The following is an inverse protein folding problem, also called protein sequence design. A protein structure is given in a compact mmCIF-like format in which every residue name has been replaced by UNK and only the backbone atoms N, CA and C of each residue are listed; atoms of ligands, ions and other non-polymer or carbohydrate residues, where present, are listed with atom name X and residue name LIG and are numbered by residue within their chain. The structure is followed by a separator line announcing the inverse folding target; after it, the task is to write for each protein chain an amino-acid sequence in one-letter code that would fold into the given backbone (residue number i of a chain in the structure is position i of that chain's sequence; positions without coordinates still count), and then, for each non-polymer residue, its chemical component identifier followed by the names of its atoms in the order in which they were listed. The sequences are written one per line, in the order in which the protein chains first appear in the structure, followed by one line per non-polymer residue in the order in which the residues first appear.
data_IF_115734787929
#
_entry.id   IF_115734787929
#
_cell.length_a   1.000
_cell.length_b   1.000
_cell.length_c   1.000
_cell.angle_alpha   90.00
_cell.angle_beta   90.00
_cell.angle_gamma   90.00
#
_symmetry.space_group_name_H-M   'P 1'
#
loop_
_entity.id
_entity.type
_entity.pdbx_description
1 polymer ?
#
# COMPACT_ATOMS: atom_id res chain seq x y z
N UNK A 1 13.39 -11.15 -1.30
CA UNK A 1 12.30 -12.04 -1.12
C UNK A 1 10.78 -11.17 -1.44
N UNK A 2 9.68 -11.48 -2.08
CA UNK A 2 8.32 -10.89 -2.24
C UNK A 2 7.71 -11.30 -1.59
N UNK A 3 6.64 -10.89 -0.11
CA UNK A 3 5.70 -11.57 0.66
C UNK A 3 4.89 -12.07 -0.40
N UNK A 4 4.98 -13.30 -0.12
CA UNK A 4 3.63 -14.56 -0.97
C UNK A 4 2.26 -14.25 -0.16
N UNK A 5 1.04 -13.49 -0.95
CA UNK A 5 -0.32 -13.45 -0.28
C UNK A 5 -1.15 -14.27 -1.13
N UNK A 6 -1.37 -15.61 -0.27
CA UNK A 6 -2.10 -16.79 -0.97
C UNK A 6 -3.61 -16.80 -1.28
N UNK A 7 -3.75 -16.11 -0.01
CA UNK A 7 -4.87 -16.05 0.42
C UNK A 7 -5.46 -14.42 -0.40
N UNK A 8 -5.24 -13.81 -0.63
CA UNK A 8 -5.82 -12.58 -1.58
C UNK A 8 -5.53 -13.39 -2.92
N UNK A 9 -4.35 -13.88 -3.21
CA UNK A 9 -4.34 -14.56 -4.57
C UNK A 9 -5.80 -15.60 -5.19
N UNK A 10 -5.82 -16.35 -3.71
CA UNK A 10 -7.07 -17.15 -4.39
C UNK A 10 -8.40 -16.34 -4.30
N UNK A 11 -8.36 -15.35 -3.40
CA UNK A 11 -9.97 -14.41 -4.03
C UNK A 11 -9.86 -13.70 -5.34
N UNK A 12 -8.74 -13.26 -5.84
CA UNK A 12 -8.32 -12.78 -7.27
C UNK A 12 -8.91 -13.60 -8.30
N UNK A 13 -8.05 -14.83 -7.93
CA UNK A 13 -9.11 -15.83 -8.99
C UNK A 13 -10.15 -16.56 -8.43
N UNK A 14 -11.10 -16.37 -7.36
CA UNK A 14 -12.22 -16.82 -7.16
C UNK A 14 -13.18 -16.10 -7.58
N UNK A 15 -12.96 -14.65 -8.19
CA UNK A 15 -13.71 -13.57 -8.85
C UNK A 15 -13.39 -13.80 -10.12
N UNK A 16 -12.51 -14.25 -10.71
CA UNK A 16 -12.46 -14.46 -12.08
C UNK A 16 -12.67 -15.57 -12.61
N UNK A 17 -13.00 -16.92 -11.68
CA UNK A 17 -13.61 -17.94 -12.15
C UNK A 17 -15.14 -17.73 -11.52
N UNK A 18 -15.73 -16.83 -11.39
CA UNK A 18 -17.20 -17.00 -10.53
C UNK A 18 -17.81 -17.24 -11.97
N UNK A 19 -18.94 -17.47 -12.12
CA UNK A 19 -20.16 -17.44 -13.01
C UNK A 19 -21.86 -16.64 -12.55
N UNK A 20 -21.53 -15.35 -12.98
CA UNK A 20 -21.20 -14.46 -13.74
C UNK A 20 -19.51 -14.31 -13.56
N UNK A 21 -18.29 -14.70 -14.28
CA UNK A 21 -17.02 -14.14 -13.62
C UNK A 21 -17.09 -12.16 -13.27
N UNK A 22 -16.21 -12.07 -12.45
CA UNK A 22 -16.28 -10.89 -11.83
C UNK A 22 -14.88 -10.24 -12.32
N UNK A 23 -14.89 -9.10 -12.24
CA UNK A 23 -13.76 -8.01 -12.32
C UNK A 23 -13.58 -7.62 -10.63
N UNK A 24 -12.22 -8.34 -10.81
CA UNK A 24 -11.23 -7.51 -9.54
C UNK A 24 -10.94 -6.51 -9.48
N UNK A 25 -10.98 -5.88 -8.44
CA UNK A 25 -10.54 -4.36 -8.71
C UNK A 25 -9.49 -4.03 -7.30
N UNK A 26 -8.28 -4.39 -7.13
CA UNK A 26 -7.39 -4.25 -6.00
C UNK A 26 -7.06 -2.79 -5.71
N UNK A 27 -7.31 -2.19 -4.67
CA UNK A 27 -7.42 -1.09 -4.26
C UNK A 27 -6.38 -0.80 -3.05
N UNK A 28 -5.77 0.01 -3.10
CA UNK A 28 -4.77 0.63 -1.49
C UNK A 28 -3.53 1.70 -1.74
N UNK A 29 -3.00 2.07 -1.32
CA UNK A 29 -2.03 3.07 -1.00
C UNK A 29 -0.97 2.64 -1.84
N UNK A 30 0.23 4.10 -2.08
CA UNK A 30 1.81 3.69 -2.74
C UNK A 30 2.24 2.34 -1.91
N UNK A 31 2.95 1.51 -2.88
CA UNK A 31 3.63 0.69 -2.05
C UNK A 31 3.19 -0.57 -1.32
N UNK A 32 1.37 -1.12 -1.50
CA UNK A 32 0.99 -1.77 -0.73
C UNK A 32 0.97 -2.72 -1.24
N UNK A 33 1.57 -3.22 -2.78
CA UNK A 33 2.00 -4.61 -3.50
C UNK A 33 0.96 -5.03 -3.90
N UNK A 34 0.37 -3.99 -5.05
CA UNK A 34 -0.92 -4.05 -6.23
C UNK A 34 -0.19 -4.63 -7.19
N UNK A 35 1.16 -4.07 -8.10
CA UNK A 35 1.31 -4.29 -8.40
C UNK A 35 2.40 -5.73 -8.82
N UNK A 36 2.97 -6.37 -7.73
CA UNK A 36 3.71 -7.32 -7.59
C UNK A 36 2.55 -8.43 -7.53
N UNK A 37 1.37 -8.34 -6.68
CA UNK A 37 0.33 -9.24 -7.18
C UNK A 37 -0.31 -9.60 -8.59
N UNK A 38 -0.71 -8.44 -9.24
CA UNK A 38 -1.00 -8.40 -10.64
C UNK A 38 0.24 -9.20 -11.51
N UNK A 39 1.41 -9.29 -11.28
CA UNK A 39 2.48 -9.40 -11.83
C UNK A 39 2.47 -10.96 -11.47
N UNK A 40 2.51 -10.96 -10.00
CA UNK A 40 2.33 -12.70 -9.82
C UNK A 40 0.80 -13.39 -10.32
N UNK A 41 -0.28 -12.95 -10.61
CA UNK A 41 -1.49 -13.31 -11.11
C UNK A 41 -0.90 -13.86 -12.99
N UNK A 42 -0.41 -12.77 -13.45
CA UNK A 42 -0.04 -13.06 -14.62
C UNK A 42 0.57 -14.07 -15.24
N UNK A 43 1.75 -14.13 -13.96
CA UNK A 43 2.79 -15.33 -14.04
C UNK A 43 2.22 -16.45 -13.78
N UNK A 44 1.45 -17.01 -13.27
CA UNK A 44 0.15 -18.08 -12.87
C UNK A 44 -0.84 -18.34 -13.93
N UNK A 45 -1.10 -17.11 -14.43
CA UNK A 45 -2.76 -17.11 -15.70
C UNK A 45 -1.65 -17.92 -17.07
N UNK A 46 -0.07 -17.46 -17.07
CA UNK A 46 0.43 -17.19 -18.03
C UNK A 46 0.13 -16.24 -19.48
N UNK A 47 1.64 -15.78 -19.83
CA UNK A 47 1.94 -14.80 -20.58
C UNK A 47 1.43 -15.08 -22.35
N UNK A 48 1.25 -16.11 -22.21
CA UNK A 48 0.39 -16.09 -23.80
C UNK A 48 -1.48 -15.98 -23.94
N UNK A 49 -1.78 -16.03 -22.46
CA UNK A 49 -2.90 -15.57 -22.55
C UNK A 49 -3.33 -14.26 -21.59
N UNK A 50 -2.68 -13.56 -20.86
CA UNK A 50 -2.80 -12.70 -20.20
C UNK A 50 -2.07 -11.44 -20.47
N UNK A 51 -2.15 -9.91 -20.99
CA UNK A 51 -1.46 -9.03 -21.28
C UNK A 51 -1.72 -7.94 -19.77
N UNK A 52 -0.71 -7.61 -19.51
CA UNK A 52 0.15 -6.49 -18.38
C UNK A 52 0.12 -5.60 -19.47
N UNK A 53 -0.52 -4.45 -18.76
CA UNK A 53 -0.86 -2.66 -19.04
C UNK A 53 -0.36 -1.81 -17.95
N UNK A 54 0.62 -1.12 -17.86
CA UNK A 54 1.32 -0.17 -17.15
C UNK A 54 0.21 0.77 -17.74
N UNK A 55 -0.54 1.32 -17.32
CA UNK A 55 -1.61 2.70 -17.66
C UNK A 55 -0.62 4.24 -17.37
N UNK A 56 -0.32 3.87 -15.82
CA UNK A 56 0.08 4.93 -15.35
C UNK A 56 1.12 5.77 -16.44
N UNK A 57 2.47 4.60 -16.60
CA UNK A 57 3.54 5.01 -17.64
C UNK A 57 3.36 5.62 -18.67
N UNK A 58 2.14 4.58 -19.41
CA UNK A 58 2.00 4.89 -20.85
C UNK A 58 0.66 5.73 -21.37
N UNK A 59 -0.44 5.95 -20.24
CA UNK A 59 -1.48 6.66 -20.51
C UNK A 59 -0.81 8.38 -21.11
N UNK A 60 -0.21 8.27 -21.75
CA UNK A 60 0.02 10.03 -22.40
C UNK A 60 -0.80 10.75 -23.11
N UNK A 61 -1.11 10.02 -24.53
CA UNK A 61 -2.54 10.23 -25.34
C UNK A 61 -3.29 9.04 -25.92
N UNK A 62 -4.39 9.53 -26.54
CA UNK A 62 -5.36 8.63 -26.30
C UNK A 62 -4.47 6.82 -27.42
N UNK A 63 -3.98 7.94 -28.84
CA UNK A 63 -3.20 6.99 -29.28
C UNK A 63 -2.02 6.17 -28.93
N UNK A 64 -1.26 7.12 -28.52
CA UNK A 64 0.22 6.54 -27.55
C UNK A 64 -0.37 5.59 -27.16
N UNK A 65 -1.35 5.66 -26.24
CA UNK A 65 -2.04 4.15 -25.70
C UNK A 65 -2.25 3.13 -25.97
N UNK A 66 -2.96 3.50 -27.07
CA UNK A 66 -3.55 2.40 -27.81
C UNK A 66 -2.50 1.39 -28.80
N UNK A 67 -1.70 2.60 -29.13
CA UNK A 67 0.02 1.80 -29.47
C UNK A 67 0.60 0.86 -28.56
N UNK A 68 0.78 1.64 -27.19
CA UNK A 68 1.66 1.02 -26.15
C UNK A 68 0.65 -0.42 -26.11
N UNK A 69 -0.34 -0.33 -25.97
CA UNK A 69 -1.50 -1.91 -25.72
C UNK A 69 -1.22 -2.49 -27.04
N UNK A 70 -1.25 -2.51 -28.15
CA UNK A 70 -1.21 -3.04 -29.41
C UNK A 70 -0.04 -3.83 -29.25
N UNK A 71 1.12 -2.46 -29.98
CA UNK A 71 2.20 -3.17 -30.17
C UNK A 71 2.47 -4.70 -29.40
N UNK A 72 3.13 -4.49 -28.12
CA UNK A 72 3.49 -5.90 -27.26
C UNK A 72 2.11 -6.81 -26.67
N UNK A 73 0.88 -7.10 -27.65
CA UNK A 73 -0.15 -7.64 -27.25
C UNK A 73 0.67 -9.33 -27.55
N UNK A 74 0.25 -10.36 -26.75
CA UNK A 74 0.27 -11.70 -27.50
C UNK A 74 -1.28 -12.02 -28.04
N UNK A 75 -2.13 -11.18 -28.27
CA UNK A 75 -3.42 -11.70 -28.77
C UNK A 75 -3.50 -10.41 -30.40
N UNK A 76 -4.10 -11.58 -30.95
CA UNK A 76 -4.45 -10.75 -32.47
C UNK A 76 -4.63 -9.35 -32.19
N UNK A 77 -4.14 -8.12 -33.12
CA UNK A 77 -4.65 -6.86 -33.24
C UNK A 77 -4.41 -6.28 -34.31
N UNK A 78 -5.20 -5.36 -34.87
CA UNK A 78 -4.76 -4.62 -36.26
C UNK A 78 -3.84 -3.49 -35.86
N UNK A 79 -2.75 -3.64 -37.26
CA UNK A 79 -1.02 -2.83 -36.98
C UNK A 79 -1.47 -1.30 -36.72
N UNK A 80 -2.99 -0.32 -37.22
CA UNK A 80 -3.41 0.33 -37.30
C UNK A 80 -3.73 1.24 -36.29
N UNK A 81 -3.83 1.93 -35.73
CA UNK A 81 -4.04 2.76 -34.57
C UNK A 81 -5.04 4.09 -35.22
N UNK A 82 -6.49 4.16 -35.11
CA UNK A 82 -6.90 4.90 -35.79
C UNK A 82 -6.44 6.47 -35.13
N UNK A 83 -6.38 7.57 -36.42
CA UNK A 83 -6.22 9.00 -35.81
C UNK A 83 -7.46 9.58 -35.06
N UNK A 84 -7.28 10.44 -33.98
CA UNK A 84 -8.03 11.03 -33.01
C UNK A 84 -7.83 10.12 -31.97
N UNK A 85 -7.84 11.45 -31.13
CA UNK A 85 -7.95 10.61 -29.53
C UNK A 85 -9.33 9.81 -29.13
N UNK A 86 -10.46 10.21 -29.38
CA UNK A 86 -12.04 9.38 -29.33
C UNK A 86 -12.22 7.83 -30.30
N UNK A 87 -11.50 8.33 -32.00
CA UNK A 87 -11.31 7.00 -32.28
C UNK A 87 -10.24 5.72 -31.99
N UNK A 88 -9.07 6.54 -31.56
CA UNK A 88 -8.16 5.73 -31.02
C UNK A 88 -8.84 4.72 -29.48
N UNK A 89 -9.47 5.79 -28.94
CA UNK A 89 -9.81 4.96 -27.31
C UNK A 89 -10.97 3.96 -27.36
N UNK A 90 -11.64 4.53 -28.64
CA UNK A 90 -12.69 3.17 -29.10
C UNK A 90 -12.33 1.87 -29.66
N UNK A 91 -11.33 2.24 -30.57
CA UNK A 91 -10.96 0.67 -30.79
C UNK A 91 -9.87 0.22 -29.76
N UNK A 92 -9.13 0.74 -28.93
CA UNK A 92 -9.22 0.08 -27.43
C UNK A 92 -9.76 -0.48 -26.93
N UNK A 93 -11.13 0.04 -26.61
CA UNK A 93 -12.12 -0.64 -25.70
C UNK A 93 -12.75 -1.92 -26.99
N UNK A 94 -12.99 -1.70 -28.14
CA UNK A 94 -13.31 -2.58 -29.18
C UNK A 94 -12.28 -3.99 -28.72
N UNK A 95 -10.72 -3.71 -29.11
CA UNK A 95 -9.71 -4.52 -28.52
C UNK A 95 -10.30 -5.23 -27.22
N UNK A 96 -10.25 -4.29 -25.95
CA UNK A 96 -10.38 -5.03 -24.54
C UNK A 96 -11.56 -5.63 -24.54
N UNK A 97 -12.64 -5.51 -24.99
CA UNK A 97 -13.78 -6.54 -25.65
C UNK A 97 -13.93 -7.74 -26.24
N UNK A 98 -12.77 -7.62 -27.02
CA UNK A 98 -12.89 -8.94 -28.43
C UNK A 98 -12.00 -9.19 -28.60
N UNK A 99 -10.92 -9.56 -27.99
CA UNK A 99 -9.66 -9.92 -27.90
C UNK A 99 -9.57 -11.58 -27.74
N UNK A 100 -8.84 -12.53 -27.90
CA UNK A 100 -8.78 -13.76 -28.11
C UNK A 100 -7.49 -14.24 -28.40
N UNK A 101 -7.21 -15.19 -27.24
CA UNK A 101 -6.01 -16.36 -27.25
C UNK A 101 -5.53 -16.46 -28.47
N UNK A 102 -4.92 -16.80 -29.13
CA UNK A 102 -4.74 -18.07 -30.21
C UNK A 102 -5.23 -19.30 -29.75
N UNK A 103 -5.71 -19.72 -28.98
CA UNK A 103 -6.77 -20.90 -29.29
C UNK A 103 -8.02 -20.22 -28.65
N UNK A 104 -8.43 -19.15 -29.24
CA UNK A 104 -10.25 -19.08 -29.38
C UNK A 104 -10.74 -18.16 -28.03
N UNK A 105 -9.91 -18.70 -27.36
CA UNK A 105 -10.27 -18.68 -25.86
C UNK A 105 -10.52 -17.22 -25.53
N UNK A 106 -10.98 -16.51 -24.06
CA UNK A 106 -11.14 -15.17 -23.60
C UNK A 106 -9.94 -14.66 -23.34
N UNK A 107 -9.54 -13.52 -23.62
CA UNK A 107 -8.30 -13.05 -23.10
C UNK A 107 -8.25 -12.40 -21.59
N UNK A 108 -7.04 -12.29 -20.77
CA UNK A 108 -6.73 -12.05 -19.71
C UNK A 108 -6.30 -10.68 -20.20
N UNK A 109 -6.89 -9.32 -19.00
CA UNK A 109 -6.39 -8.03 -19.08
C UNK A 109 -5.85 -7.70 -17.72
N UNK A 110 -4.70 -7.22 -18.01
CA UNK A 110 -4.09 -6.78 -16.12
C UNK A 110 -4.09 -5.69 -16.41
N UNK A 111 -4.94 -4.21 -15.92
CA UNK A 111 -4.65 -2.72 -16.37
C UNK A 111 -4.17 -2.30 -14.74
N UNK A 112 -2.84 -2.11 -14.64
CA UNK A 112 -2.50 -1.35 -13.37
C UNK A 112 -2.69 0.22 -13.44
N UNK A 113 -2.73 0.69 -12.31
CA UNK A 113 -3.43 1.98 -11.82
C UNK A 113 -4.55 2.83 -13.50
N UNK A 114 -5.49 2.17 -13.64
CA UNK A 114 -6.80 2.34 -14.42
C UNK A 114 -7.55 3.54 -14.26
N UNK A 115 -7.61 4.18 -13.02
CA UNK A 115 -7.94 5.45 -12.98
C UNK A 115 -7.18 6.81 -13.17
N UNK A 116 -5.45 6.14 -14.14
CA UNK A 116 -4.47 7.39 -15.07
C UNK A 116 -5.43 7.61 -16.05
N UNK A 117 -6.17 6.76 -16.78
CA UNK A 117 -7.10 6.98 -17.80
C UNK A 117 -7.54 8.24 -17.90
N UNK A 118 -7.45 9.20 -16.52
CA UNK A 118 -8.34 10.19 -16.47
C UNK A 118 -7.80 11.55 -17.03
N UNK A 119 -6.41 11.33 -17.33
CA UNK A 119 -6.00 12.26 -18.45
C UNK A 119 -6.47 12.41 -19.68
N UNK A 120 -7.40 11.26 -20.13
CA UNK A 120 -8.07 11.66 -21.35
C UNK A 120 -9.05 12.40 -21.31
N UNK A 121 -9.47 12.78 -20.24
CA UNK A 121 -10.57 13.61 -20.25
C UNK A 121 -10.36 15.20 -20.73
N UNK A 122 -8.89 15.51 -20.53
CA UNK A 122 -8.94 16.53 -21.71
C UNK A 122 -9.17 16.78 -22.92
N UNK A 123 -9.17 15.25 -23.59
CA UNK A 123 -9.38 15.30 -24.66
C UNK A 123 -10.44 15.67 -25.41
N UNK A 124 -10.50 15.94 -26.41
CA UNK A 124 -12.50 16.29 -27.39
C UNK A 124 -12.88 14.85 -27.41
N UNK A 125 -14.24 14.55 -26.34
CA UNK A 125 -14.97 13.46 -26.67
C UNK A 125 -14.77 12.48 -25.23
N UNK A 126 -13.77 12.70 -24.95
CA UNK A 126 -13.35 11.83 -23.92
C UNK A 126 -13.80 11.93 -22.10
N UNK A 127 -14.78 13.40 -22.37
CA UNK A 127 -14.95 13.62 -20.62
C UNK A 127 -15.70 12.53 -20.00
N UNK A 128 -15.81 11.66 -20.24
CA UNK A 128 -16.33 10.27 -19.40
C UNK A 128 -15.66 8.81 -20.09
N UNK A 129 -14.35 9.18 -20.14
CA UNK A 129 -13.39 7.50 -20.50
C UNK A 129 -13.70 6.62 -19.47
N UNK A 130 -13.49 7.07 -17.65
CA UNK A 130 -13.66 6.06 -17.20
C UNK A 130 -14.67 5.64 -17.02
N UNK A 131 -15.76 6.08 -17.15
CA UNK A 131 -16.86 5.36 -17.31
C UNK A 131 -17.25 4.54 -18.68
N UNK A 132 -16.95 5.18 -19.90
CA UNK A 132 -16.89 4.34 -20.62
C UNK A 132 -15.64 3.16 -20.69
N UNK A 133 -15.19 3.40 -20.12
CA UNK A 133 -13.79 2.29 -19.56
C UNK A 133 -14.83 0.73 -19.13
N UNK A 134 -15.43 1.36 -17.57
CA UNK A 134 -16.32 0.64 -16.60
C UNK A 134 -17.09 0.03 -17.38
N UNK A 135 -17.92 0.75 -18.21
CA UNK A 135 -19.12 0.29 -19.34
C UNK A 135 -18.39 -0.68 -20.06
N UNK A 136 -17.60 -0.44 -21.04
CA UNK A 136 -16.73 -1.58 -21.62
C UNK A 136 -16.37 -2.55 -21.25
N UNK A 137 -15.26 -2.86 -20.16
CA UNK A 137 -15.37 -4.02 -19.38
C UNK A 137 -16.15 -4.33 -18.53
N UNK A 138 -17.57 -4.21 -18.14
CA UNK A 138 -18.40 -4.72 -17.43
C UNK A 138 -19.58 -5.41 -18.74
N UNK A 139 -19.55 -4.81 -19.93
CA UNK A 139 -20.09 -5.77 -21.08
C UNK A 139 -19.05 -7.04 -21.84
N UNK A 140 -17.81 -7.01 -21.50
CA UNK A 140 -16.82 -7.59 -22.37
C UNK A 140 -17.09 -9.55 -21.48
N UNK A 141 -16.70 -10.22 -22.62
CA UNK A 141 -16.55 -11.42 -22.19
C UNK A 141 -14.99 -11.86 -21.73
N UNK A 142 -14.24 -11.07 -21.93
CA UNK A 142 -12.93 -11.07 -21.70
C UNK A 142 -12.92 -10.81 -20.21
N UNK A 143 -11.54 -11.45 -19.36
CA UNK A 143 -11.55 -11.19 -18.35
C UNK A 143 -10.26 -9.83 -17.60
N UNK A 144 -10.66 -9.13 -16.50
CA UNK A 144 -9.77 -8.43 -16.26
C UNK A 144 -9.39 -8.10 -14.69
N UNK A 145 -8.64 -7.82 -14.52
CA UNK A 145 -7.48 -7.27 -13.21
C UNK A 145 -7.35 -5.91 -13.43
N UNK A 146 -7.89 -5.08 -12.23
CA UNK A 146 -7.19 -4.33 -12.47
C UNK A 146 -6.94 -3.26 -10.81
N UNK A 147 -5.67 -2.47 -11.36
CA UNK A 147 -5.65 -1.61 -9.74
C UNK A 147 -6.22 -0.78 -10.03
N UNK A 148 -5.88 0.03 -8.64
CA UNK A 148 -5.89 1.75 -8.14
C UNK A 148 -5.44 2.12 -6.91
N UNK A 149 -4.08 3.24 -6.71
CA UNK A 149 -3.70 3.67 -5.58
C UNK A 149 -4.91 4.80 -4.72
N UNK A 150 -6.19 5.09 -5.55
CA UNK A 150 -7.13 5.71 -5.35
C UNK A 150 -8.30 5.49 -4.90
N UNK A 151 -8.23 4.58 -3.73
CA UNK A 151 -9.50 4.03 -3.15
C UNK A 151 -11.01 4.67 -2.83
N UNK A 152 -11.13 6.04 -2.60
CA UNK A 152 -12.50 6.50 -2.29
C UNK A 152 -12.64 6.98 -3.69
N UNK A 153 -11.88 7.01 -4.52
CA UNK A 153 -12.26 7.45 -6.00
C UNK A 153 -12.95 6.36 -6.69
N UNK A 154 -12.31 4.90 -6.55
CA UNK A 154 -12.72 4.01 -7.52
C UNK A 154 -14.17 3.27 -6.73
N UNK A 155 -14.28 3.28 -5.74
CA UNK A 155 -15.41 3.10 -4.56
C UNK A 155 -16.67 4.06 -5.03
N UNK A 156 -16.56 5.41 -5.31
CA UNK A 156 -16.96 6.49 -5.97
C UNK A 156 -17.38 5.68 -7.73
N UNK A 157 -16.71 5.88 -7.70
CA UNK A 157 -16.63 5.25 -9.88
C UNK A 157 -17.44 4.22 -9.90
N UNK A 158 -17.09 2.44 -8.93
CA UNK A 158 -17.76 1.70 -8.86
C UNK A 158 -18.89 1.32 -7.91
N UNK A 159 -19.20 2.71 -7.76
CA UNK A 159 -20.69 2.14 -6.32
C UNK A 159 -21.91 1.43 -7.16
N UNK A 160 -21.95 1.86 -7.87
CA UNK A 160 -23.45 1.14 -9.35
C UNK A 160 -23.19 -0.07 -9.80
N UNK A 161 -22.04 -0.67 -9.75
CA UNK A 161 -21.39 -1.74 -10.75
C UNK A 161 -20.87 -3.01 -9.59
N UNK A 162 -21.57 -3.11 -8.76
CA UNK A 162 -20.78 -4.09 -7.83
C UNK A 162 -21.24 -5.26 -7.77
N UNK A 163 -22.28 -5.76 -9.06
CA UNK A 163 -22.56 -7.24 -9.47
C UNK A 163 -21.47 -7.71 -10.61
N UNK A 164 -20.95 -6.84 -11.26
CA UNK A 164 -19.59 -6.64 -12.10
C UNK A 164 -18.25 -6.51 -11.22
N UNK A 165 -18.11 -5.71 -10.71
CA UNK A 165 -16.49 -5.51 -10.12
C UNK A 165 -16.65 -5.67 -8.87
N UNK A 166 -15.36 -6.50 -7.87
CA UNK A 166 -15.10 -6.91 -6.80
C UNK A 166 -14.17 -5.75 -6.33
N UNK A 167 -14.55 -5.50 -5.17
CA UNK A 167 -13.50 -3.87 -4.70
C UNK A 167 -12.50 -5.40 -3.13
N UNK A 168 -11.21 -5.42 -3.86
CA UNK A 168 -10.64 -5.64 -3.01
C UNK A 168 -10.07 -4.91 -2.23
N UNK A 169 -9.71 -4.66 -1.25
CA UNK A 169 -8.67 -3.97 -1.04
C UNK A 169 -7.81 -4.14 -0.07
N UNK A 170 -6.55 -3.96 -0.53
CA UNK A 170 -5.14 -4.60 0.14
C UNK A 170 -4.68 -4.35 1.12
N UNK A 171 -4.85 -5.57 2.18
CA UNK A 171 -4.41 -5.64 3.70
C UNK A 171 -2.99 -5.48 3.66
N UNK A 172 -2.90 -4.59 5.06
CA UNK A 172 -1.49 -4.52 5.67
C UNK A 172 -0.83 -6.17 6.06
N UNK A 173 0.57 -6.08 5.69
CA UNK A 173 1.22 -7.22 6.51
C UNK A 173 0.49 -8.00 7.28
N UNK A 174 0.56 -9.06 7.77
CA UNK A 174 0.68 -9.55 9.17
C UNK A 174 2.06 -9.45 9.82
N UNK A 175 2.23 -10.04 10.77
CA UNK A 175 3.16 -9.89 11.66
C UNK A 175 4.16 -11.29 11.27
N UNK A 176 3.39 -12.58 11.07
CA UNK A 176 4.17 -13.66 10.17
C UNK A 176 4.20 -13.64 8.74
N UNK A 177 4.06 -12.64 7.71
CA UNK A 177 4.50 -12.03 6.23
C UNK A 177 6.21 -11.13 6.89
N UNK A 178 5.62 -10.16 7.79
CA UNK A 178 6.74 -9.27 8.47
C UNK A 178 8.24 -10.31 8.74
N UNK A 179 7.71 -11.56 9.47
CA UNK A 179 9.01 -12.40 10.05
C UNK A 179 9.77 -13.24 8.54
N UNK A 180 8.60 -13.37 7.61
CA UNK A 180 9.47 -13.90 6.56
C UNK A 180 9.60 -13.18 5.72
N UNK A 181 9.63 -11.64 5.06
CA UNK A 181 10.38 -10.82 4.55
C UNK A 181 11.54 -10.40 5.64
N UNK A 182 11.64 -10.53 7.02
CA UNK A 182 13.27 -10.05 7.89
C UNK A 182 13.97 -11.34 7.06
N UNK A 183 13.44 -12.62 6.97
CA UNK A 183 14.20 -13.51 6.97
C UNK A 183 14.39 -14.02 7.90
N UNK A 184 13.51 -14.29 9.41
CA UNK A 184 13.68 -14.74 10.44
C UNK A 184 12.88 -15.83 10.63
N UNK A 185 12.06 -16.35 9.65
CA UNK A 185 11.24 -17.86 9.56
C UNK A 185 12.78 -19.06 10.33
N UNK A 186 13.76 -18.98 9.82
CA UNK A 186 14.77 -20.17 10.36
C UNK A 186 14.54 -20.37 11.40
N UNK A 187 14.95 -19.09 12.44
CA UNK A 187 15.21 -18.69 14.04
C UNK A 187 13.86 -19.24 13.99
N UNK A 188 12.46 -19.53 13.91
CA UNK A 188 11.30 -19.10 15.02
C UNK A 188 11.24 -20.68 14.63
N UNK A 189 11.75 -21.33 13.58
CA UNK A 189 11.57 -23.07 12.89
C UNK A 189 12.16 -23.61 13.64
N UNK A 190 13.64 -23.05 14.16
CA UNK A 190 14.59 -23.86 15.07
C UNK A 190 13.95 -24.36 16.55
N UNK A 191 12.96 -23.86 16.75
CA UNK A 191 12.01 -24.39 17.84
C UNK A 191 11.02 -25.46 18.25
N UNK A 192 10.39 -25.10 16.78
CA UNK A 192 9.39 -26.61 16.29
C UNK A 192 9.87 -27.71 15.95
N UNK A 193 11.04 -28.01 16.27
CA UNK A 193 11.44 -29.55 15.88
C UNK A 193 11.46 -31.36 16.87
N UNK A 194 10.53 -30.20 17.72
CA UNK A 194 10.03 -31.41 18.99
C UNK A 194 8.41 -31.45 18.84
N UNK A 195 7.53 -32.42 18.55
CA UNK A 195 6.32 -33.07 18.93
C UNK A 195 5.61 -32.65 19.86
N UNK A 196 6.52 -32.20 21.32
CA UNK A 196 5.88 -31.83 22.11
C UNK A 196 6.35 -30.45 23.17
N UNK A 197 6.94 -29.83 22.48
CA UNK A 197 8.04 -28.67 22.88
C UNK A 197 6.99 -27.40 23.37
N UNK A 198 5.48 -27.89 24.49
CA UNK A 198 5.46 -26.12 25.24
C UNK A 198 6.28 -25.98 26.04
N UNK A 199 7.49 -25.11 25.74
CA UNK A 199 8.86 -24.55 26.69
C UNK A 199 8.85 -22.94 26.06
N UNK A 200 9.16 -22.34 27.02
CA UNK A 200 9.50 -20.96 26.53
C UNK A 200 10.04 -20.53 25.31
N UNK A 201 9.99 -20.00 24.33
CA UNK A 201 11.06 -19.41 23.39
C UNK A 201 12.31 -19.31 23.99
N UNK A 202 13.35 -19.93 22.91
CA UNK A 202 14.62 -19.67 23.45
C UNK A 202 14.83 -17.61 22.90
N UNK A 203 15.78 -17.31 23.78
CA UNK A 203 15.96 -15.77 23.43
C UNK A 203 16.30 -15.14 22.29
N UNK A 204 17.13 -16.06 21.09
CA UNK A 204 16.84 -15.91 19.66
C UNK A 204 15.80 -15.57 19.31
N UNK A 205 14.66 -16.68 19.54
CA UNK A 205 13.14 -16.80 18.87
C UNK A 205 12.38 -15.53 19.35
N UNK A 206 13.21 -15.01 21.13
CA UNK A 206 12.05 -14.15 21.25
C UNK A 206 12.36 -12.64 20.55
N UNK A 207 13.80 -12.52 20.57
CA UNK A 207 14.46 -11.67 20.02
C UNK A 207 13.79 -11.30 18.55
N UNK A 208 13.61 -12.38 17.43
CA UNK A 208 13.32 -12.56 16.24
C UNK A 208 12.05 -11.80 16.60
N UNK A 209 11.06 -12.44 17.34
CA UNK A 209 9.63 -11.93 17.50
C UNK A 209 9.56 -10.41 17.81
N UNK A 210 10.12 -9.91 18.70
CA UNK A 210 10.30 -9.31 18.79
C UNK A 210 10.75 -7.90 18.09
N UNK A 211 11.54 -8.19 17.03
CA UNK A 211 12.37 -7.15 15.98
C UNK A 211 10.90 -7.08 14.64
N UNK A 212 10.48 -8.59 15.29
CA UNK A 212 9.45 -8.48 13.52
C UNK A 212 8.46 -7.30 14.27
N UNK A 213 7.57 -7.83 15.22
CA UNK A 213 6.80 -7.28 15.77
C UNK A 213 7.16 -5.08 15.98
N UNK A 214 7.73 -5.06 16.64
CA UNK A 214 8.54 -3.71 16.23
C UNK A 214 8.59 -3.41 14.40
N UNK A 215 9.27 -4.18 13.44
CA UNK A 215 9.49 -3.33 12.36
C UNK A 215 7.67 -3.58 12.01
N UNK A 216 6.98 -4.53 12.05
CA UNK A 216 5.63 -4.12 11.42
C UNK A 216 4.94 -3.21 12.19
N UNK A 217 5.36 -3.11 13.67
CA UNK A 217 4.10 -1.49 14.27
C UNK A 217 4.58 -0.15 13.37
N UNK A 218 6.00 -0.08 13.36
CA UNK A 218 6.85 1.39 12.97
C UNK A 218 6.84 1.31 11.19
N UNK A 219 6.22 -0.07 10.06
CA UNK A 219 5.94 0.12 8.97
C UNK A 219 4.69 0.18 8.77
N UNK A 220 3.88 0.25 9.93
CA UNK A 220 2.31 0.22 9.66
C UNK A 220 2.21 -0.77 8.78
N UNK A 221 2.54 -2.27 9.03
CA UNK A 221 2.34 -3.09 8.34
C UNK A 221 2.09 -2.80 6.66
N UNK A 222 2.64 -1.70 6.17
CA UNK A 222 3.18 -1.76 4.92
C UNK A 222 4.03 -2.62 3.96
N UNK A 223 3.79 -3.03 2.69
CA UNK A 223 4.89 -3.76 2.56
C UNK A 223 5.97 -3.13 1.72
N UNK A 224 6.01 -2.10 1.56
CA UNK A 224 6.87 -1.34 0.57
C UNK A 224 7.97 -1.02 2.21
N UNK A 225 7.44 -0.12 3.05
CA UNK A 225 8.17 0.35 4.70
C UNK A 225 8.69 -1.23 5.40
N UNK A 226 8.17 -1.63 4.95
CA UNK A 226 8.75 -3.27 5.72
C UNK A 226 9.62 -3.83 5.41
N UNK A 227 9.62 -3.71 4.07
CA UNK A 227 10.50 -4.31 2.80
C UNK A 227 11.78 -3.34 2.77
N UNK A 228 11.87 -1.98 2.83
CA UNK A 228 12.74 -0.55 3.40
C UNK A 228 13.63 -0.98 4.58
N UNK A 229 13.01 -1.37 5.41
CA UNK A 229 13.38 -1.68 6.87
C UNK A 229 14.50 -2.87 6.63
N UNK A 230 13.50 -4.08 6.41
CA UNK A 230 14.14 -5.43 6.16
C UNK A 230 15.87 -5.13 5.19
N UNK A 231 15.71 -4.56 4.10
CA UNK A 231 17.02 -4.63 3.41
C UNK A 231 17.77 -3.82 3.85
N UNK A 232 17.67 -2.77 4.77
CA UNK A 232 18.35 -2.03 5.18
C UNK A 232 18.81 -2.63 6.62
N UNK A 233 18.35 -3.57 7.46
CA UNK A 233 18.73 -4.34 8.58
C UNK A 233 19.86 -5.15 7.87
N UNK A 234 19.36 -5.95 6.95
CA UNK A 234 20.50 -6.66 5.87
C UNK A 234 21.48 -6.48 6.00
N UNK A 235 22.14 -5.10 4.89
CA UNK A 235 22.79 -4.79 4.56
C UNK A 235 23.59 -4.72 5.96
N UNK A 236 23.29 -3.68 6.93
CA UNK A 236 24.14 -3.52 8.48
C UNK A 236 24.37 -4.82 8.59
N UNK A 237 24.15 -5.98 8.58
CA UNK A 237 24.44 -7.27 9.23
C UNK A 237 25.83 -7.94 7.80
N UNK A 238 25.83 -7.59 6.95
CA UNK A 238 26.67 -8.29 6.06
C UNK A 238 28.00 -7.23 5.82
N UNK A 239 27.56 -6.15 7.06
CA UNK A 239 28.79 -5.01 6.87
C UNK A 239 29.52 -5.34 8.19
N UNK A 240 29.07 -6.03 9.22
CA UNK A 240 29.77 -6.27 10.51
C UNK A 240 29.22 -5.31 11.35
N UNK A 241 28.64 -4.52 11.41
CA UNK A 241 27.97 -3.39 12.20
C UNK A 241 27.37 -3.98 13.63
N UNK A 242 27.89 -4.58 14.04
CA UNK A 242 27.00 -4.79 15.50
C UNK A 242 26.27 -3.78 16.24
N UNK A 243 26.54 -2.44 16.34
CA UNK A 243 25.85 -1.53 16.67
C UNK A 243 24.48 -1.20 15.98
N UNK A 244 24.07 -1.36 14.80
CA UNK A 244 22.72 -1.03 14.00
C UNK A 244 21.88 -1.94 13.48
N UNK A 245 21.37 -2.82 15.12
CA UNK A 245 20.09 -3.78 14.87
C UNK A 245 18.76 -2.79 15.27
N UNK A 246 18.81 -1.38 15.65
CA UNK A 246 17.95 -1.26 16.10
C UNK A 246 17.21 -0.41 15.17
N UNK A 247 15.71 -0.92 14.60
CA UNK A 247 14.42 -0.45 13.67
C UNK A 247 14.73 0.87 13.63
N UNK A 248 14.26 1.38 15.12
CA UNK A 248 14.05 2.83 15.15
C UNK A 248 15.76 3.77 14.34
N UNK A 249 16.66 3.25 15.11
CA UNK A 249 17.78 4.17 14.03
C UNK A 249 18.04 4.32 12.77
N UNK A 250 17.48 2.93 12.12
CA UNK A 250 17.08 2.41 11.19
C UNK A 250 16.16 3.25 10.31
N UNK A 251 15.14 3.07 11.01
CA UNK A 251 13.72 4.01 10.08
C UNK A 251 14.46 5.56 10.20
N UNK A 252 15.03 6.46 11.34
CA UNK A 252 15.65 7.33 11.29
C UNK A 252 16.32 7.65 9.95
N UNK A 253 17.77 6.59 9.36
CA UNK A 253 18.63 6.76 8.57
C UNK A 253 17.61 7.15 6.76
N UNK A 254 16.69 6.13 6.97
CA UNK A 254 16.02 5.65 5.73
C UNK A 254 15.00 7.14 5.70
N UNK A 255 14.27 7.97 6.47
CA UNK A 255 13.52 8.95 6.67
C UNK A 255 14.64 10.09 6.35
N UNK A 256 15.98 10.15 6.14
CA UNK A 256 17.04 10.72 5.96
C UNK A 256 16.66 11.86 4.39
N UNK A 257 17.22 13.19 4.18
CA UNK A 257 16.77 13.75 2.98
C UNK A 257 17.13 12.53 1.65
N UNK A 258 17.95 11.56 1.55
CA UNK A 258 18.09 10.74 0.54
C UNK A 258 18.19 9.44 0.62
N UNK A 259 17.43 9.30 2.36
CA UNK A 259 16.98 8.19 2.54
C UNK A 259 15.74 7.30 1.72
N UNK A 260 15.93 5.73 1.56
CA UNK A 260 15.02 5.40 0.70
C UNK A 260 13.28 5.67 1.04
N UNK A 261 13.32 5.37 2.28
CA UNK A 261 11.28 5.76 2.77
C UNK A 261 11.11 7.36 2.64
N UNK A 262 12.57 8.14 2.37
CA UNK A 262 12.42 9.90 2.19
C UNK A 262 11.79 10.34 0.58
N UNK A 263 12.33 9.26 -0.12
CA UNK A 263 12.25 9.05 -1.31
C UNK A 263 10.75 8.72 -1.93
N UNK A 264 10.01 7.49 -1.30
CA UNK A 264 9.12 7.12 -1.11
C UNK A 264 7.69 7.70 -1.02
N UNK A 265 7.79 8.65 0.28
CA UNK A 265 6.86 9.08 0.91
C UNK A 265 6.99 10.43 -0.01
N UNK A 266 8.13 11.06 -0.66
CA UNK A 266 8.48 12.41 -1.54
C UNK A 266 7.48 11.78 -2.64
N UNK A 267 7.67 10.98 -3.19
CA UNK A 267 7.43 10.42 -5.09
C UNK A 267 5.53 10.35 -4.21
N UNK A 268 5.32 9.71 -3.54
CA UNK A 268 3.71 9.33 -3.13
C UNK A 268 3.18 10.76 -2.99
N UNK A 269 3.58 11.96 -2.14
CA UNK A 269 2.60 13.03 -1.75
C UNK A 269 3.20 13.85 -3.42
N UNK A 270 4.22 14.25 -3.98
CA UNK A 270 3.92 15.15 -4.98
C UNK A 270 3.27 13.90 -5.95
N UNK A 271 3.13 13.03 -6.05
CA UNK A 271 2.31 12.35 -7.38
C UNK A 271 0.87 12.58 -7.01
N UNK A 272 0.56 12.71 -5.69
CA UNK A 272 -0.73 12.79 -5.40
C UNK A 272 -1.32 14.36 -5.52
N UNK A 273 -0.29 15.17 -5.33
CA UNK A 273 -0.92 16.36 -5.15
C UNK A 273 -0.64 17.34 -6.88
N UNK A 274 0.40 16.43 -7.81
CA UNK A 274 0.64 17.06 -9.15
C UNK A 274 -0.84 17.99 -9.63
N UNK A 275 -1.83 16.93 -9.94
CA UNK A 275 -2.68 17.86 -10.67
C UNK A 275 -4.05 18.18 -9.60
N UNK A 276 -3.45 18.62 -9.03
CA UNK A 276 -4.58 19.42 -7.77
C UNK A 276 -4.88 20.83 -8.38
N UNK A 277 -5.56 21.48 -7.98
CA UNK A 277 -5.90 22.85 -7.57
C UNK A 277 -5.54 22.87 -6.77
N UNK A 278 -5.06 24.70 -6.55
CA UNK A 278 -4.76 24.96 -5.17
C UNK A 278 -3.63 24.81 -4.51
N UNK A 279 -2.54 24.22 -5.07
CA UNK A 279 -1.64 23.13 -4.37
C UNK A 279 -0.91 23.97 -3.28
N UNK A 280 -0.60 24.95 -3.39
CA UNK A 280 0.08 25.73 -2.27
C UNK A 280 -1.44 25.88 -0.55
N UNK A 281 -2.29 25.56 -1.36
CA UNK A 281 -3.50 25.68 -0.01
C UNK A 281 -3.53 24.27 0.16
N UNK A 282 -3.19 23.05 -0.04
CA UNK A 282 -3.23 21.28 0.39
C UNK A 282 -2.03 21.46 0.54
N UNK A 283 -1.22 21.54 0.22
CA UNK A 283 0.16 21.67 1.45
C UNK A 283 0.10 22.20 2.44
N UNK A 284 -0.54 23.78 2.81
CA UNK A 284 -0.59 24.18 4.13
C UNK A 284 -1.77 23.23 4.85
N UNK A 285 -2.46 22.64 4.14
CA UNK A 285 -3.70 21.73 4.69
C UNK A 285 -3.02 20.24 5.73
N UNK A 286 -1.63 19.76 4.65
CA UNK A 286 -1.06 18.82 4.94
C UNK A 286 -0.30 18.62 6.31
N UNK A 287 0.25 20.49 5.83
CA UNK A 287 1.28 20.97 7.08
C UNK A 287 0.42 20.78 8.03
N UNK A 288 -0.49 21.86 8.27
CA UNK A 288 -1.33 21.64 9.75
C UNK A 288 -1.80 20.41 10.21
N UNK A 289 -2.18 19.36 9.18
CA UNK A 289 -2.56 18.28 9.85
C UNK A 289 -1.44 17.43 10.61
N UNK A 290 -0.12 17.17 9.88
CA UNK A 290 1.12 16.82 10.36
C UNK A 290 1.49 17.19 11.91
N UNK A 291 1.10 18.14 12.13
CA UNK A 291 1.21 19.30 13.79
C UNK A 291 0.73 18.78 14.23
N UNK A 292 -0.94 18.58 13.85
CA UNK A 292 -1.67 18.04 14.71
C UNK A 292 -2.70 17.36 13.92
N UNK A 293 -3.13 15.80 14.37
CA UNK A 293 -4.47 15.30 13.48
C UNK A 293 -5.44 15.00 14.66
N UNK A 294 -6.97 14.75 13.98
CA UNK A 294 -7.95 14.98 14.58
C UNK A 294 -8.78 16.25 14.46
N UNK A 295 -8.09 16.97 13.42
CA UNK A 295 -9.10 18.39 13.51
C UNK A 295 -10.49 18.44 13.03
N UNK A 296 -11.33 19.68 13.40
CA UNK A 296 -12.52 19.36 12.85
C UNK A 296 -12.04 20.35 11.70
N UNK A 297 -13.14 20.26 10.91
CA UNK A 297 -13.50 21.71 9.47
C UNK A 297 -13.50 23.18 9.61
N UNK A 298 -13.69 23.05 10.64
CA UNK A 298 -13.76 24.39 11.30
C UNK A 298 -12.71 24.83 11.56
N UNK A 299 -11.54 24.00 12.89
CA UNK A 299 -10.18 23.92 12.93
C UNK A 299 -9.60 24.23 12.26
N UNK A 300 -9.43 23.06 11.00
CA UNK A 300 -8.71 23.48 9.74
C UNK A 300 -8.77 25.18 8.91
N UNK A 301 -10.26 25.21 9.35
CA UNK A 301 -10.52 26.40 8.39
C UNK A 301 -9.72 28.21 8.83
N UNK A 302 -9.71 27.73 10.35
CA UNK A 302 -9.59 28.84 11.03
C UNK A 302 -7.63 28.64 10.67
N UNK A 303 -6.83 27.82 10.96
CA UNK A 303 -5.67 27.98 10.90
C UNK A 303 -5.56 27.66 9.17
N UNK A 304 -6.08 27.67 8.29
CA UNK A 304 -5.83 27.53 7.07
C UNK A 304 -6.14 29.28 6.54
N UNK A 305 -6.75 30.07 7.34
CA UNK A 305 -7.40 31.36 7.66
C UNK A 305 -7.99 31.32 6.10
N UNK A 306 -8.82 30.59 5.78
CA UNK A 306 -10.07 30.41 4.66
C UNK A 306 -11.31 29.96 5.16
N UNK A 307 -12.32 30.20 4.29
CA UNK A 307 -13.80 30.03 4.64
C UNK A 307 -13.69 28.14 4.88
N UNK A 308 -14.70 27.71 5.61
CA UNK A 308 -15.30 26.61 5.99
C UNK A 308 -15.58 25.82 4.27
N UNK A 309 -16.20 26.20 3.33
CA UNK A 309 -16.40 25.95 1.81
C UNK A 309 -15.51 25.64 1.51
N UNK A 310 -14.59 26.76 1.08
CA UNK A 310 -13.32 26.09 0.34
C UNK A 310 -12.59 25.33 1.06
N UNK A 311 -12.36 25.22 2.52
CA UNK A 311 -11.60 24.51 2.89
C UNK A 311 -11.98 22.70 2.95
N UNK A 312 -13.38 22.98 2.78
CA UNK A 312 -14.17 21.85 2.46
C UNK A 312 -13.74 21.26 1.19
N UNK A 313 -13.86 21.96 0.03
CA UNK A 313 -13.25 21.34 -0.66
C UNK A 313 -11.85 20.77 -0.94
N UNK A 314 -10.96 21.96 -0.78
CA UNK A 314 -9.77 21.20 -0.38
C UNK A 314 -9.62 19.75 0.67
N UNK A 315 -9.85 19.72 1.78
CA UNK A 315 -10.26 18.17 2.13
C UNK A 315 -11.24 17.09 1.69
N UNK A 316 -12.15 17.24 0.81
CA UNK A 316 -12.79 16.47 -0.19
C UNK A 316 -11.56 15.97 -1.25
N UNK A 317 -10.99 16.99 -1.78
CA UNK A 317 -9.66 16.10 -3.06
C UNK A 317 -8.59 15.62 -2.34
N UNK A 318 -8.24 15.80 -0.96
CA UNK A 318 -7.37 15.13 -0.16
C UNK A 318 -7.65 13.75 0.01
N UNK A 319 -9.31 13.59 0.64
CA UNK A 319 -9.18 12.27 0.57
C UNK A 319 -9.58 11.50 -0.72
N UNK A 320 -10.11 12.15 -1.39
CA UNK A 320 -10.20 11.62 -2.93
C UNK A 320 -8.45 11.18 -3.76
N UNK A 321 -7.62 11.49 -3.09
CA UNK A 321 -6.22 10.73 -3.57
C UNK A 321 -6.14 10.32 -1.81
N UNK A 322 -6.75 9.47 -1.24
CA UNK A 322 -6.22 8.93 -0.19
C UNK A 322 -4.94 9.47 0.37
N UNK A 323 -4.98 10.59 0.47
CA UNK A 323 -3.74 11.73 1.65
C UNK A 323 -4.28 11.72 2.93
N UNK A 324 -5.57 11.96 3.19
CA UNK A 324 -6.15 12.06 4.51
C UNK A 324 -7.33 11.26 4.26
N UNK A 325 -8.15 11.07 5.67
CA UNK A 325 -9.32 10.29 5.89
C UNK A 325 -10.47 11.27 6.85
N UNK A 326 -11.59 10.99 7.17
CA UNK A 326 -12.27 11.52 7.89
C UNK A 326 -12.70 10.50 8.80
N UNK A 327 -12.48 10.58 10.27
CA UNK A 327 -13.23 10.07 11.21
C UNK A 327 -14.06 10.59 12.29
N UNK A 328 -15.12 10.25 12.20
CA UNK A 328 -16.24 11.38 12.96
C UNK A 328 -16.21 12.56 13.16
N UNK A 329 -15.57 13.33 11.78
CA UNK A 329 -15.73 14.95 11.11
C UNK A 329 -14.29 15.41 11.51
N UNK A 330 -13.57 14.75 11.90
CA UNK A 330 -12.16 14.77 12.40
C UNK A 330 -10.93 13.78 11.32
N UNK A 331 -10.27 14.55 10.38
CA UNK A 331 -9.57 14.89 9.95
C UNK A 331 -7.77 14.40 10.26
N UNK A 332 -7.44 12.98 9.46
CA UNK A 332 -6.01 12.67 10.07
C UNK A 332 -5.27 12.02 8.71
N UNK A 333 -4.41 11.94 8.75
CA UNK A 333 -3.69 11.22 7.40
C UNK A 333 -3.88 10.03 7.57
N UNK A 334 -3.84 9.57 6.04
CA UNK A 334 -4.07 8.11 5.89
C UNK A 334 -2.66 7.19 5.99
N UNK A 335 -1.48 7.52 5.87
CA UNK A 335 -0.44 7.10 5.92
C UNK A 335 0.26 7.80 7.00
N UNK A 336 0.62 7.04 8.45
CA UNK A 336 1.44 7.75 9.58
C UNK A 336 2.67 8.01 9.39
N UNK A 337 3.48 6.96 8.18
CA UNK A 337 4.96 7.53 8.41
C UNK A 337 4.89 8.60 7.25
N UNK A 338 4.12 8.60 6.22
CA UNK A 338 3.90 9.94 5.32
C UNK A 338 3.50 11.11 6.06
N UNK A 339 3.33 11.17 7.35
CA UNK A 339 3.05 12.28 8.45
C UNK A 339 3.92 12.95 8.67
N UNK A 340 4.90 11.78 9.58
CA UNK A 340 6.25 12.01 9.84
C UNK A 340 7.23 12.29 8.63
N UNK A 341 6.88 12.42 7.63
CA UNK A 341 7.82 12.72 6.35
C UNK A 341 7.38 14.20 6.16
N UNK A 342 6.25 14.57 5.90
CA UNK A 342 5.94 15.57 6.09
C UNK A 342 6.13 16.47 7.20
N UNK A 343 5.91 16.47 8.41
CA UNK A 343 6.81 17.36 9.41
C UNK A 343 8.38 17.12 9.67
N UNK A 344 8.79 16.58 9.14
CA UNK A 344 10.62 16.88 8.69
C UNK A 344 10.61 17.44 7.29
N UNK A 345 10.13 17.01 6.23
CA UNK A 345 10.91 17.51 4.62
C UNK A 345 10.03 19.07 4.34
N UNK A 346 8.66 19.03 4.79
CA UNK A 346 7.64 19.99 4.53
C UNK A 346 8.17 21.59 5.10
N UNK A 347 9.22 21.72 5.96
CA UNK A 347 9.38 22.77 6.51
C UNK A 347 10.55 23.58 5.53
N UNK A 348 11.07 24.98 6.22
CA UNK A 348 11.87 25.48 5.18
C UNK A 348 13.27 25.13 5.49
N UNK A 349 13.37 24.79 6.21
CA UNK A 349 15.11 24.17 6.48
C UNK A 349 14.91 22.47 6.56
N UNK A 350 16.09 22.11 5.72
CA UNK A 350 16.08 20.76 5.71
C UNK A 350 16.21 20.22 7.06
N UNK A 351 15.91 18.95 7.77
CA UNK A 351 15.46 18.39 9.06
C UNK A 351 17.23 17.92 9.55
N UNK A 352 17.68 18.19 11.13
CA UNK A 352 19.36 17.90 11.69
C UNK A 352 18.70 16.54 11.92
N UNK A 353 20.08 16.01 12.20
CA UNK A 353 19.73 14.67 12.47
C UNK A 353 19.48 14.01 14.17
N UNK A 354 19.31 15.41 14.72
CA UNK A 354 18.07 15.56 15.89
C UNK A 354 17.11 15.64 15.90
N UNK A 355 16.63 16.09 14.72
CA UNK A 355 15.08 16.48 14.34
C UNK A 355 14.61 14.96 13.85
N UNK A 356 15.36 14.23 12.96
CA UNK A 356 15.32 13.01 12.54
C UNK A 356 15.01 12.24 13.94
N UNK A 357 15.71 11.90 14.94
CA UNK A 357 15.59 11.24 16.45
C UNK A 357 14.79 11.84 16.73
N UNK A 358 14.48 12.53 17.00
CA UNK A 358 13.53 13.01 17.78
C UNK A 358 11.95 12.63 17.02
N UNK A 359 11.46 13.17 16.13
CA UNK A 359 10.23 12.98 15.39
C UNK A 359 9.95 11.45 15.18
N UNK A 360 11.38 10.78 14.53
CA UNK A 360 11.21 9.17 14.72
C UNK A 360 10.76 8.31 16.00
N UNK A 361 11.22 8.52 17.23
CA UNK A 361 11.27 7.89 18.60
C UNK A 361 9.72 8.89 18.54
N UNK A 362 9.71 9.75 18.82
CA UNK A 362 7.83 10.55 18.86
C UNK A 362 6.95 9.05 18.22
N UNK A 363 7.77 9.02 16.80
CA UNK A 363 6.33 8.33 16.30
C UNK A 363 6.47 7.09 16.25
N UNK A 364 7.66 6.16 16.91
CA UNK A 364 7.63 4.85 17.13
C UNK A 364 7.49 4.42 18.44
N UNK A 365 7.53 5.35 19.62
CA UNK A 365 7.60 4.60 21.10
C UNK A 365 6.27 4.49 21.27
N UNK A 366 4.72 4.86 20.97
CA UNK A 366 3.36 4.66 20.87
C UNK A 366 3.27 3.10 20.65
N UNK A 367 3.88 2.82 19.49
CA UNK A 367 3.50 1.74 18.55
C UNK A 367 4.14 0.55 18.86
N UNK A 368 5.92 0.74 19.72
CA UNK A 368 6.41 -0.42 20.35
C UNK A 368 5.55 -1.65 20.68
N UNK A 369 5.90 -2.72 20.87
CA UNK A 369 5.11 -3.44 21.29
C UNK A 369 5.51 -3.84 22.46
N UNK A 370 4.37 -3.61 23.85
CA UNK A 370 4.64 -3.54 24.88
C UNK A 370 5.63 -5.03 25.45
N UNK A 371 6.68 -5.64 25.88
CA UNK A 371 7.41 -6.27 26.35
C UNK A 371 5.95 -6.80 27.66
N UNK A 372 5.31 -8.17 27.56
CA UNK A 372 4.86 -8.82 28.41
C UNK A 372 5.48 -8.52 29.54
N UNK A 373 5.25 -8.19 30.72
CA UNK A 373 6.05 -8.33 32.08
C UNK A 373 5.64 -9.59 32.04
N UNK A 374 7.38 -10.22 31.94
CA UNK A 374 6.92 -12.03 32.04
C UNK A 374 6.83 -11.77 33.74
N UNK A 375 5.81 -12.82 34.25
CA UNK A 375 5.01 -12.89 35.41
C UNK A 375 6.59 -12.96 36.37
N UNK A 376 6.95 -12.48 37.19
CA UNK A 376 7.99 -12.47 38.10
C UNK A 376 7.80 -13.97 38.73
N UNK A 377 8.71 -14.19 38.45
CA UNK A 377 8.89 -15.89 39.02
C UNK A 377 9.14 -15.43 41.06
N UNK A 378 7.89 -15.49 41.34
CA UNK A 378 7.60 -15.58 42.57
C UNK A 378 8.81 -16.84 43.15
N UNK A 379 9.86 -16.21 43.49
CA UNK A 379 10.78 -17.61 44.36
C UNK A 379 9.82 -17.49 45.92
N UNK A 380 8.65 -18.21 45.41
CA UNK A 380 8.29 -18.79 47.05
C UNK A 380 9.80 -19.26 47.87
N UNK A 381 10.11 -18.81 48.70
CA UNK A 381 11.10 -18.59 50.10
C UNK A 381 10.41 -20.05 50.73
N UNK A 382 10.09 -21.22 50.02
CA UNK A 382 10.00 -22.76 51.04
C UNK A 382 10.73 -22.23 52.28
N UNK A 383 10.57 -21.54 53.94
CA UNK A 383 11.02 -21.78 54.31
C UNK A 383 10.76 -23.14 55.32
N UNK A 384 11.46 -23.53 55.98
CA UNK A 384 11.51 -24.84 56.41
C UNK A 384 10.48 -24.88 57.69
N UNK A 385 9.58 -26.05 57.52
CA UNK A 385 8.14 -25.87 58.81
C UNK A 385 9.58 -25.94 60.09
N UNK A 386 9.05 -25.21 60.71
CA UNK A 386 9.77 -25.06 62.07
C UNK A 386 8.62 -25.55 63.14
N UNK A 387 8.98 -26.79 63.17
CA UNK A 387 8.13 -27.95 64.45
C UNK A 387 8.34 -27.50 65.89
N UNK A 388 7.45 -26.79 66.49
CA UNK A 388 7.27 -26.85 68.20
C UNK A 388 6.68 -28.37 68.50
N UNK A 389 7.49 -29.17 69.53
CA UNK A 389 6.81 -30.37 69.93
C UNK A 389 6.95 -29.41 71.47
N UNK A 390 5.61 -29.86 71.96
CA UNK A 390 4.97 -29.41 72.87
C UNK A 390 5.08 -30.29 73.57
N UNK A 391 5.48 -30.97 74.68
CA UNK A 391 5.27 -32.21 75.70
C UNK A 391 4.66 -31.65 76.52
N UNK A 392 3.56 -32.40 77.04
CA UNK A 392 3.10 -32.24 78.01
C UNK A 392 1.88 -33.50 78.26
#
# INVERSE_FOLDING_TARGET
MVALRPALMRRVFAALDASPSRIPVLVGGCGSGRTTLLLQARDRLGRTATQYVDVERTATTPERFARAVFGPSPFPTSDAVPMGARPAFDALLAFLAHARTSAGEPATFLLDEFLELRTFESFPGLRRVLHDLVDGLAGSVNRFVLTSRYTARTMRLLRDRTSRFEIIQMPALTVEDTIELLGLSAAMRGHAGGVNAVGPLSDDAHDAEYLARTVHAIADGRPAYVRAIADELASHREHGDAGSRDPISTLAALLAPDGRLSRLCNFSYELRLHRARGYGALKAILEILADEEGLTLTEVSHRLQRTPGSTKDYLSWLEDVDLVTAHHKRYSFTDPLLRVWVRLHCRASAPTEDDLAREVHRYALPRLPQLMAQPERAYAMAGPPSGIIEID
#
